data_IF_871473726220
#
_entry.id   IF_871473726220
#
_cell.length_a   1.000
_cell.length_b   1.000
_cell.length_c   1.000
_cell.angle_alpha   90.00
_cell.angle_beta   90.00
_cell.angle_gamma   90.00
#
_symmetry.space_group_name_H-M   'P 1'
#
loop_
_entity.id
_entity.type
_entity.pdbx_description
1 polymer ?
#
# COMPACT_ATOMS: atom_id res chain seq x y z
N UNK A 1 43.71 1.96 19.13
CA UNK A 1 44.20 1.76 17.42
C UNK A 1 43.07 0.23 16.84
N UNK A 2 42.29 0.52 16.95
CA UNK A 2 41.02 -0.64 16.67
C UNK A 2 40.30 -1.06 15.42
N UNK A 3 40.99 -1.61 14.61
CA UNK A 3 40.45 -1.51 13.01
C UNK A 3 38.82 -2.06 13.17
N UNK A 4 38.21 -2.09 12.52
CA UNK A 4 36.88 -1.73 12.26
C UNK A 4 36.91 -2.93 11.10
N UNK A 5 36.19 -4.60 11.04
CA UNK A 5 36.00 -5.16 10.19
C UNK A 5 34.31 -5.06 9.84
N UNK A 6 34.71 -4.39 8.31
CA UNK A 6 33.22 -4.35 8.02
C UNK A 6 32.94 -5.87 7.25
N UNK A 7 32.34 -6.42 7.55
CA UNK A 7 32.08 -7.78 7.21
C UNK A 7 30.80 -7.11 5.66
N UNK A 8 31.42 -7.43 4.90
CA UNK A 8 29.86 -7.91 3.87
C UNK A 8 29.13 -8.79 4.34
N UNK A 9 28.13 -8.39 4.03
CA UNK A 9 27.04 -9.77 4.16
C UNK A 9 25.71 -8.71 3.46
N UNK A 10 25.44 -8.65 2.07
CA UNK A 10 24.13 -8.45 1.34
C UNK A 10 24.50 -8.84 -0.42
N UNK A 11 24.48 -10.43 -0.62
CA UNK A 11 24.17 -10.67 -1.45
C UNK A 11 23.05 -12.15 -1.10
N UNK A 12 21.70 -11.96 -1.32
CA UNK A 12 21.02 -13.32 -2.07
C UNK A 12 19.29 -12.69 -2.07
N UNK A 13 19.03 -13.43 -3.03
CA UNK A 13 17.32 -13.43 -3.18
C UNK A 13 17.01 -11.91 -3.38
N UNK A 14 16.67 -10.85 -4.76
CA UNK A 14 15.58 -10.10 -5.19
C UNK A 14 15.03 -11.41 -6.57
N UNK A 15 13.90 -11.59 -6.47
CA UNK A 15 12.95 -12.32 -7.29
C UNK A 15 12.76 -11.50 -8.36
N UNK A 16 13.54 -10.30 -9.00
CA UNK A 16 13.24 -9.71 -10.26
C UNK A 16 14.82 -9.72 -10.16
N UNK A 17 15.09 -10.11 -11.20
CA UNK A 17 16.46 -10.58 -11.96
C UNK A 17 17.44 -9.05 -12.08
N UNK A 18 18.46 -8.74 -11.28
CA UNK A 18 19.55 -7.90 -11.67
C UNK A 18 19.45 -6.59 -11.94
N UNK A 19 18.10 -6.28 -11.33
CA UNK A 19 17.97 -4.81 -11.20
C UNK A 19 19.32 -3.89 -10.00
N UNK A 20 19.96 -3.88 -10.71
CA UNK A 20 21.18 -2.70 -9.49
C UNK A 20 20.04 -1.69 -9.10
N UNK A 21 20.33 -1.68 -7.53
CA UNK A 21 19.78 -0.85 -6.77
C UNK A 21 19.91 0.71 -7.36
N UNK A 22 20.81 1.01 -8.41
CA UNK A 22 20.81 2.81 -8.81
C UNK A 22 19.83 2.48 -10.05
N UNK A 23 19.43 1.77 -10.83
CA UNK A 23 18.25 1.26 -11.70
C UNK A 23 16.74 1.45 -10.96
N UNK A 24 17.05 0.66 -9.57
CA UNK A 24 15.61 0.88 -9.33
C UNK A 24 15.18 2.34 -8.09
N UNK A 25 16.08 2.80 -7.75
CA UNK A 25 15.81 4.08 -7.46
C UNK A 25 16.22 5.70 -8.51
N UNK A 26 16.60 5.25 -9.63
CA UNK A 26 15.93 5.85 -10.99
C UNK A 26 14.39 5.44 -11.44
N UNK A 27 13.91 4.41 -11.58
CA UNK A 27 12.81 3.74 -11.96
C UNK A 27 12.01 4.62 -10.82
N UNK A 28 12.44 4.55 -9.36
CA UNK A 28 11.26 4.66 -8.29
C UNK A 28 11.26 6.36 -9.04
N UNK A 29 12.21 7.31 -8.85
CA UNK A 29 12.04 8.79 -9.21
C UNK A 29 11.25 8.95 -10.25
N UNK A 30 11.78 8.13 -11.54
CA UNK A 30 11.19 8.64 -12.81
C UNK A 30 9.54 8.42 -12.79
N UNK A 31 8.98 7.26 -11.69
CA UNK A 31 7.74 7.06 -11.61
C UNK A 31 7.02 7.86 -10.66
N UNK A 32 7.26 8.43 -9.59
CA UNK A 32 6.80 9.69 -8.59
C UNK A 32 6.76 10.80 -9.64
N UNK A 33 7.68 11.17 -10.64
CA UNK A 33 7.87 12.34 -11.33
C UNK A 33 7.26 12.56 -12.81
N UNK A 34 6.56 11.34 -13.51
CA UNK A 34 6.07 11.23 -14.65
C UNK A 34 4.26 11.68 -14.84
N UNK A 35 4.31 12.74 -13.75
CA UNK A 35 2.95 13.50 -13.91
C UNK A 35 1.51 12.52 -13.48
N UNK A 36 1.96 11.05 -12.99
CA UNK A 36 0.86 10.14 -12.95
C UNK A 36 0.31 10.83 -11.37
N UNK A 37 -0.93 10.92 -11.30
CA UNK A 37 -1.75 11.43 -10.09
C UNK A 37 -0.89 10.08 -9.00
N UNK A 38 -0.48 10.64 -8.00
CA UNK A 38 -0.06 9.64 -6.75
C UNK A 38 -1.38 8.82 -6.43
N UNK A 39 -2.57 9.58 -6.35
CA UNK A 39 -3.65 8.98 -5.51
C UNK A 39 -4.32 7.72 -6.86
N UNK A 40 -3.81 7.99 -8.38
CA UNK A 40 -4.36 6.77 -9.41
C UNK A 40 -3.70 5.63 -8.99
N UNK A 41 -1.97 6.22 -8.58
CA UNK A 41 -1.46 4.75 -7.58
C UNK A 41 -2.05 3.70 -7.53
N UNK A 42 -2.62 4.21 -6.02
CA UNK A 42 -2.86 3.29 -5.56
C UNK A 42 -4.43 2.14 -5.46
N UNK A 43 -5.18 2.68 -6.46
CA UNK A 43 -6.45 2.66 -7.13
C UNK A 43 -5.87 1.34 -8.22
N UNK A 44 -4.99 2.25 -9.20
CA UNK A 44 -4.53 1.82 -10.63
C UNK A 44 -3.58 0.75 -10.75
N UNK A 45 -2.45 0.79 -9.98
CA UNK A 45 -1.33 -0.05 -9.59
C UNK A 45 -1.89 -1.46 -10.17
N UNK A 46 -1.43 -2.18 -10.97
CA UNK A 46 -1.18 -3.65 -11.09
C UNK A 46 -0.15 -3.97 -9.84
N UNK A 47 -0.53 -4.63 -8.66
CA UNK A 47 0.21 -4.92 -7.99
C UNK A 47 0.43 -6.39 -8.41
N UNK A 48 1.86 -6.64 -8.52
CA UNK A 48 2.47 -8.62 -9.39
C UNK A 48 2.15 -9.08 -8.38
N UNK A 49 0.98 -10.77 -8.72
CA UNK A 49 0.52 -11.26 -8.23
C UNK A 49 1.50 -12.29 -7.45
N UNK A 50 1.80 -12.11 -6.25
CA UNK A 50 2.66 -13.54 -5.67
C UNK A 50 1.80 -14.09 -4.76
N UNK A 51 2.26 -15.53 -6.02
CA UNK A 51 1.64 -16.94 -4.85
C UNK A 51 2.14 -16.48 -3.37
N UNK A 52 1.52 -16.87 -2.29
CA UNK A 52 1.74 -17.81 -1.20
C UNK A 52 2.29 -18.83 -1.06
N UNK A 53 3.27 -18.72 -1.22
CA UNK A 53 3.66 -20.97 -0.55
C UNK A 53 2.33 -21.17 0.63
N UNK A 54 2.20 -22.01 0.75
CA UNK A 54 1.06 -22.34 1.34
C UNK A 54 1.07 -21.87 3.28
N UNK A 55 -0.46 -21.81 3.00
CA UNK A 55 -0.99 -20.95 4.59
C UNK A 55 0.27 -21.10 6.06
N UNK A 56 1.37 -21.28 5.84
CA UNK A 56 2.23 -21.84 7.23
C UNK A 56 4.00 -21.22 6.34
N UNK A 57 3.73 -20.57 5.53
CA UNK A 57 4.99 -20.01 5.48
C UNK A 57 4.85 -18.09 5.45
N UNK A 58 4.85 -18.09 6.98
CA UNK A 58 4.50 -16.77 7.58
C UNK A 58 5.56 -15.84 7.11
N UNK A 59 6.23 -15.82 6.53
CA UNK A 59 7.46 -14.74 6.05
C UNK A 59 6.76 -13.76 4.86
N UNK A 60 5.60 -13.16 5.80
CA UNK A 60 4.87 -11.84 4.94
C UNK A 60 6.43 -11.25 4.66
N UNK A 61 6.24 -10.25 3.79
CA UNK A 61 7.19 -9.53 3.46
C UNK A 61 7.27 -7.98 4.19
N UNK A 62 5.64 -7.33 4.27
CA UNK A 62 5.49 -6.47 4.50
C UNK A 62 5.77 -6.99 6.18
N UNK A 63 5.25 -7.58 6.75
CA UNK A 63 5.72 -7.99 8.52
C UNK A 63 6.92 -8.07 8.33
N UNK A 64 8.38 -8.51 7.08
CA UNK A 64 9.55 -8.25 7.26
C UNK A 64 9.60 -6.59 7.48
N UNK A 65 9.17 -6.08 6.80
CA UNK A 65 9.63 -4.49 6.35
C UNK A 65 9.12 -3.66 7.98
N UNK A 66 8.25 -4.08 8.43
CA UNK A 66 7.62 -3.58 9.31
C UNK A 66 8.19 -3.79 10.72
N UNK A 67 8.63 -5.39 11.22
CA UNK A 67 9.39 -5.87 11.71
C UNK A 67 10.82 -5.91 12.05
N UNK A 68 11.21 -5.76 10.66
CA UNK A 68 12.76 -5.37 10.67
C UNK A 68 13.00 -3.97 11.50
N UNK A 69 11.94 -3.01 10.89
CA UNK A 69 11.93 -1.34 11.59
C UNK A 69 11.47 -1.28 13.04
N UNK A 70 11.08 -2.59 13.67
CA UNK A 70 10.34 -2.84 14.98
C UNK A 70 11.62 -3.51 15.40
N UNK A 71 12.36 -4.09 15.03
CA UNK A 71 13.37 -5.20 15.39
C UNK A 71 14.72 -4.07 15.98
N UNK A 72 14.90 -2.91 15.13
CA UNK A 72 15.50 -1.91 14.99
C UNK A 72 15.69 -0.79 16.15
N UNK A 73 13.88 -0.75 16.17
CA UNK A 73 13.46 0.42 17.02
C UNK A 73 12.41 -0.12 18.31
N UNK A 74 13.04 -1.13 19.28
CA UNK A 74 11.75 -1.79 19.67
C UNK A 74 11.04 -1.17 21.04
N UNK A 75 11.75 0.29 21.56
CA UNK A 75 11.54 0.43 22.61
C UNK A 75 10.92 2.01 22.24
N UNK A 76 10.26 2.66 21.25
CA UNK A 76 9.58 3.57 20.85
C UNK A 76 8.30 3.71 21.26
N UNK A 77 8.08 5.21 21.84
CA UNK A 77 6.46 5.40 21.99
C UNK A 77 6.24 6.42 20.93
N UNK A 78 4.99 6.94 20.55
CA UNK A 78 4.18 7.37 19.44
C UNK A 78 4.79 9.02 18.70
N UNK A 79 5.38 9.51 19.99
CA UNK A 79 5.81 10.60 19.61
C UNK A 79 7.58 10.48 18.63
N UNK A 80 8.03 10.08 19.37
CA UNK A 80 9.33 9.52 18.95
C UNK A 80 9.06 8.63 17.36
N UNK A 81 8.71 8.09 17.13
CA UNK A 81 7.96 6.91 16.03
C UNK A 81 7.67 8.30 15.16
N UNK A 82 6.58 9.22 15.56
CA UNK A 82 6.58 10.39 14.38
C UNK A 82 7.64 11.28 14.36
N UNK A 83 8.72 11.75 15.35
CA UNK A 83 9.60 12.30 15.21
C UNK A 83 10.15 11.37 14.00
N UNK A 84 11.08 10.46 13.87
CA UNK A 84 11.14 9.20 13.26
C UNK A 84 11.01 9.57 11.71
N UNK A 85 9.35 9.48 11.53
CA UNK A 85 8.53 9.51 10.44
C UNK A 85 8.68 11.11 10.02
N UNK A 86 8.95 11.48 10.68
CA UNK A 86 9.33 13.65 10.08
C UNK A 86 10.17 13.22 9.14
N UNK A 87 11.46 12.65 9.91
CA UNK A 87 13.13 12.77 9.12
C UNK A 87 13.17 12.26 8.07
N UNK A 88 12.36 10.48 7.84
CA UNK A 88 12.68 10.13 7.43
C UNK A 88 11.65 10.56 5.91
N UNK A 89 10.63 11.46 5.82
CA UNK A 89 10.11 11.77 5.08
C UNK A 89 10.55 12.78 3.96
N UNK A 90 11.23 13.73 5.38
CA UNK A 90 12.24 14.92 4.70
C UNK A 90 13.01 14.35 3.88
N UNK A 91 13.49 13.55 4.17
CA UNK A 91 14.81 12.71 3.76
C UNK A 91 14.16 12.07 2.61
N UNK A 92 13.16 11.31 2.14
CA UNK A 92 12.52 10.59 1.29
C UNK A 92 12.25 11.56 0.18
N UNK A 93 12.17 12.57 0.22
CA UNK A 93 11.72 14.40 -0.64
C UNK A 93 12.65 14.62 -1.06
N UNK A 94 13.88 14.73 -0.64
CA UNK A 94 15.16 15.63 -1.02
C UNK A 94 15.37 14.94 -2.60
N UNK A 95 15.60 14.26 -2.53
CA UNK A 95 16.21 14.13 -3.79
C UNK A 95 14.31 13.96 -4.95
N UNK A 96 13.79 14.51 -4.54
CA UNK A 96 12.62 14.54 -5.37
C UNK A 96 12.12 16.39 -5.50
N UNK A 97 13.02 16.98 -4.83
CA UNK A 97 13.13 18.70 -4.62
C UNK A 97 12.99 19.16 -5.78
N UNK A 98 11.65 19.68 -6.12
CA UNK A 98 11.12 20.50 -7.45
C UNK A 98 11.03 19.91 -8.65
N UNK A 99 10.67 18.21 -8.44
CA UNK A 99 10.23 17.32 -9.64
C UNK A 99 8.89 16.88 -9.24
N UNK A 100 8.09 17.47 -7.58
CA UNK A 100 6.81 17.03 -7.50
C UNK A 100 6.16 18.16 -7.97
N UNK A 101 5.31 17.87 -9.50
CA UNK A 101 4.34 18.83 -10.60
C UNK A 101 2.90 18.77 -9.46
N UNK A 102 2.60 17.29 -9.08
CA UNK A 102 1.05 17.27 -8.16
C UNK A 102 0.88 17.06 -7.30
N UNK A 103 1.95 17.47 -6.29
CA UNK A 103 1.56 17.57 -4.75
C UNK A 103 0.52 17.96 -4.03
N UNK A 104 -0.55 17.70 -3.47
CA UNK A 104 -1.92 18.50 -2.84
C UNK A 104 -0.90 18.93 -1.36
N UNK A 105 0.23 18.58 -1.19
CA UNK A 105 1.41 18.97 0.39
C UNK A 105 2.89 18.88 -0.16
N UNK A 106 3.37 19.65 -0.09
CA UNK A 106 5.03 19.74 0.37
C UNK A 106 5.23 19.02 1.36
N UNK A 107 6.11 18.43 0.98
CA UNK A 107 7.32 17.32 2.64
C UNK A 107 6.83 17.64 3.69
N UNK A 108 7.35 19.14 3.44
CA UNK A 108 7.34 20.23 5.02
C UNK A 108 6.09 20.47 5.46
N UNK A 109 4.60 20.28 4.49
CA UNK A 109 4.17 20.63 5.04
C UNK A 109 3.24 19.39 5.99
N UNK A 110 3.72 17.95 4.77
CA UNK A 110 3.52 17.08 5.76
C UNK A 110 4.11 16.82 7.30
N UNK A 111 5.79 16.83 7.33
CA UNK A 111 6.01 16.83 9.01
C UNK A 111 5.06 17.98 9.59
N UNK A 112 4.95 19.20 9.19
CA UNK A 112 4.43 20.17 9.70
C UNK A 112 3.09 19.63 10.48
N UNK A 113 2.20 19.11 9.71
CA UNK A 113 1.12 18.38 9.78
C UNK A 113 0.88 16.86 11.13
N UNK A 114 2.27 15.64 10.68
CA UNK A 114 2.50 15.11 11.83
C UNK A 114 3.17 15.51 13.03
N UNK A 115 4.10 17.03 13.13
CA UNK A 115 4.24 17.98 14.48
C UNK A 115 3.38 18.23 15.47
N UNK A 116 2.26 18.70 14.81
CA UNK A 116 0.94 18.98 15.10
C UNK A 116 0.09 17.91 16.08
N UNK A 117 0.26 16.50 15.53
CA UNK A 117 -0.32 15.55 16.58
C UNK A 117 0.30 14.76 17.00
N UNK A 118 2.14 15.19 17.61
CA UNK A 118 3.23 14.65 17.93
C UNK A 118 2.56 14.43 19.33
N UNK A 119 1.86 15.17 20.35
CA UNK A 119 1.61 14.94 21.72
C UNK A 119 0.31 14.55 21.78
N UNK A 120 -0.65 14.80 20.46
CA UNK A 120 -2.38 14.32 20.79
C UNK A 120 -2.31 12.71 21.47
N UNK A 121 -3.30 12.47 21.33
CA UNK A 121 -4.15 11.12 21.76
C UNK A 121 -3.24 10.00 20.59
N UNK A 122 -3.14 8.62 20.32
CA UNK A 122 -2.69 7.91 19.76
C UNK A 122 -3.67 7.66 18.58
N UNK A 123 -5.37 8.16 18.91
CA UNK A 123 -6.21 8.21 17.84
C UNK A 123 -5.63 8.73 16.56
N UNK A 124 -5.50 10.21 17.47
CA UNK A 124 -5.08 11.55 16.45
C UNK A 124 -4.18 11.23 15.56
N UNK A 125 -3.26 10.89 16.22
CA UNK A 125 -1.95 10.34 15.46
C UNK A 125 -2.04 9.79 14.34
N UNK A 126 -2.59 8.38 14.25
CA UNK A 126 -2.96 7.65 13.33
C UNK A 126 -3.97 8.16 12.21
N UNK A 127 -5.17 8.38 12.80
CA UNK A 127 -5.93 9.21 12.18
C UNK A 127 -5.00 10.22 10.85
N UNK A 128 -4.16 11.32 11.71
CA UNK A 128 -3.74 11.81 10.66
C UNK A 128 -2.84 11.65 9.67
N UNK A 129 -1.88 10.64 10.08
CA UNK A 129 -0.95 8.90 9.21
C UNK A 129 -1.87 8.47 8.22
N UNK A 130 -2.64 8.45 8.37
CA UNK A 130 -4.03 8.24 7.91
C UNK A 130 -4.52 8.73 6.63
N UNK A 131 -4.60 10.09 7.15
CA UNK A 131 -5.39 11.26 6.25
C UNK A 131 -3.98 11.72 5.07
N UNK A 132 -2.64 12.08 5.68
CA UNK A 132 -1.76 11.92 5.06
C UNK A 132 -1.49 10.72 3.60
N UNK A 133 -1.76 9.86 3.80
CA UNK A 133 -1.34 8.93 3.20
C UNK A 133 -2.14 8.72 2.20
N UNK A 134 -3.46 9.10 2.07
CA UNK A 134 -4.70 9.15 1.13
C UNK A 134 -5.08 10.65 0.56
N UNK A 135 -4.27 11.51 0.73
CA UNK A 135 -3.69 12.96 0.02
C UNK A 135 -3.18 12.13 -0.99
N UNK A 136 -2.98 13.30 -2.22
CA UNK A 136 -2.16 13.06 -3.50
C UNK A 136 -0.57 13.78 -3.06
N UNK A 137 -0.01 12.84 -2.38
CA UNK A 137 1.33 13.72 -2.17
C UNK A 137 2.53 12.50 -2.28
N UNK A 138 3.36 12.41 -2.95
CA UNK A 138 4.58 11.36 -3.01
C UNK A 138 4.70 10.40 -1.93
N UNK A 139 3.97 10.80 -0.83
CA UNK A 139 4.38 9.01 0.41
C UNK A 139 3.79 8.48 -0.05
N UNK A 140 2.14 8.23 -0.94
CA UNK A 140 1.76 7.30 -0.82
C UNK A 140 2.48 6.08 -1.94
N UNK A 141 2.88 7.05 -2.85
CA UNK A 141 3.26 6.44 -3.84
C UNK A 141 4.82 6.03 -3.73
N UNK A 142 5.73 6.08 -2.48
CA UNK A 142 6.76 5.72 -2.14
C UNK A 142 6.30 4.54 -1.47
N UNK A 143 5.70 4.62 0.02
CA UNK A 143 5.03 3.59 0.53
C UNK A 143 4.42 2.01 -0.43
N UNK A 144 4.50 2.73 -1.46
CA UNK A 144 3.51 1.37 -1.76
C UNK A 144 4.96 0.97 -2.86
N UNK A 145 5.75 1.65 -3.35
CA UNK A 145 6.34 1.33 -4.35
C UNK A 145 7.52 0.48 -3.42
N UNK A 146 8.38 1.17 -2.13
CA UNK A 146 8.73 0.19 -1.67
C UNK A 146 8.52 -1.04 -1.03
N UNK A 147 8.05 -1.28 -0.57
CA UNK A 147 7.04 -2.46 -0.20
C UNK A 147 6.80 -3.42 -1.22
N UNK A 148 6.28 -2.74 -2.74
CA UNK A 148 5.92 -3.89 -3.63
C UNK A 148 7.47 -3.96 -4.40
N UNK A 149 8.65 -3.46 -4.80
CA UNK A 149 9.92 -3.68 -4.63
C UNK A 149 11.00 -4.10 -3.85
N UNK A 150 10.29 -4.25 -2.18
CA UNK A 150 11.16 -5.18 -1.42
C UNK A 150 12.70 -4.34 -0.95
N UNK A 151 12.76 -3.08 -1.17
CA UNK A 151 13.39 -2.31 -0.77
C UNK A 151 13.80 -2.00 0.48
N UNK A 152 14.52 -2.81 1.49
CA UNK A 152 14.92 -2.85 2.47
C UNK A 152 16.03 -2.06 3.20
N UNK A 153 16.62 -1.21 2.50
CA UNK A 153 17.18 -0.19 2.39
C UNK A 153 16.78 1.32 3.01
N UNK A 154 15.10 1.41 2.69
CA UNK A 154 14.17 2.13 2.69
C UNK A 154 13.23 2.22 4.31
N UNK A 155 13.75 1.31 4.83
CA UNK A 155 13.36 0.66 6.30
C UNK A 155 13.60 1.96 7.54
N UNK A 156 14.62 1.98 7.69
CA UNK A 156 14.60 3.58 8.33
C UNK A 156 13.95 4.63 8.28
N UNK A 157 13.91 5.21 6.94
CA UNK A 157 12.98 6.14 6.61
C UNK A 157 11.73 6.12 6.72
N UNK A 158 11.14 5.35 5.70
CA UNK A 158 9.42 4.64 5.32
C UNK A 158 9.08 4.18 6.30
N UNK A 159 10.10 2.56 7.02
CA UNK A 159 9.30 2.12 8.18
C UNK A 159 8.38 3.18 10.00
N UNK A 160 8.87 3.61 10.27
CA UNK A 160 7.97 4.65 10.77
C UNK A 160 6.45 5.01 10.80
N UNK A 161 6.37 5.07 9.38
CA UNK A 161 4.75 5.58 8.57
C UNK A 161 4.32 3.79 8.75
N UNK A 162 5.32 3.28 7.39
CA UNK A 162 4.71 2.20 7.30
C UNK A 162 3.77 1.89 8.93
N UNK A 163 4.55 1.19 9.90
CA UNK A 163 4.26 0.78 10.83
C UNK A 163 3.06 1.47 11.31
N UNK A 164 3.10 3.02 11.37
CA UNK A 164 1.58 4.02 11.89
C UNK A 164 0.95 3.43 11.56
N UNK A 165 0.59 3.10 9.99
CA UNK A 165 -0.58 3.02 9.28
C UNK A 165 -1.29 1.42 9.33
N UNK A 166 -0.53 0.30 9.70
CA UNK A 166 -0.51 -0.85 9.56
C UNK A 166 -0.82 -1.23 11.34
N UNK A 167 -0.46 -0.03 12.40
CA UNK A 167 -1.28 0.22 13.49
C UNK A 167 -2.88 0.55 13.16
N UNK A 168 -3.14 1.41 12.75
CA UNK A 168 -4.38 1.96 12.22
C UNK A 168 -5.26 1.15 12.06
N UNK A 169 -4.53 0.02 10.61
CA UNK A 169 -5.70 -0.51 10.24
C UNK A 169 -6.27 -2.23 11.16
N UNK A 170 -5.05 -2.05 12.04
CA UNK A 170 -5.24 -3.51 12.83
C UNK A 170 -5.85 -3.21 13.99
N UNK A 171 -5.84 -1.63 14.66
CA UNK A 171 -6.87 -1.85 16.08
C UNK A 171 -7.18 -0.60 16.03
N UNK A 172 -7.61 0.71 15.06
CA UNK A 172 -8.05 1.57 15.48
C UNK A 172 -9.18 1.88 14.06
N UNK A 173 -9.51 0.89 13.01
CA UNK A 173 -10.41 1.03 12.15
C UNK A 173 -11.75 0.62 13.25
N UNK A 174 -12.51 1.43 12.70
CA UNK A 174 -14.05 1.08 12.97
C UNK A 174 -14.51 -0.39 12.52
N UNK A 175 -14.43 -1.16 13.46
CA UNK A 175 -15.27 -2.58 12.54
C UNK A 175 -16.60 -2.10 12.27
N UNK A 176 -16.95 -2.65 11.25
CA UNK A 176 -17.98 -1.90 10.01
C UNK A 176 -19.02 -2.87 10.95
N UNK A 177 -19.74 -2.63 11.55
CA UNK A 177 -21.55 -3.41 12.15
C UNK A 177 -21.60 -4.42 11.07
N UNK A 178 -21.53 -5.53 11.43
CA UNK A 178 -22.46 -6.40 10.18
C UNK A 178 -23.56 -6.15 10.92
N UNK A 179 -24.48 -5.47 9.09
CA UNK A 179 -25.34 -4.64 9.33
C UNK A 179 -26.56 -5.93 9.99
N UNK A 180 -27.66 -5.58 11.02
CA UNK A 180 -28.93 -6.63 10.89
C UNK A 180 -29.66 -7.03 9.92
N UNK A 181 -29.26 -7.03 8.79
CA UNK A 181 -30.21 -7.64 7.56
C UNK A 181 -28.95 -8.31 6.63
N UNK A 182 -27.71 -9.00 7.64
CA UNK A 182 -27.24 -9.55 7.44
C UNK A 182 -26.53 -9.58 5.77
N UNK A 183 -26.14 -8.42 5.50
CA UNK A 183 -25.65 -7.95 4.21
C UNK A 183 -24.80 -6.36 5.00
N UNK A 184 -23.42 -6.79 5.39
CA UNK A 184 -22.50 -5.97 5.64
C UNK A 184 -22.58 -5.17 3.73
N UNK A 185 -21.56 -4.38 3.62
CA UNK A 185 -20.96 -3.80 2.59
C UNK A 185 -19.99 -4.97 2.11
N UNK A 186 -20.18 -6.71 1.78
CA UNK A 186 -19.46 -7.67 1.13
C UNK A 186 -18.58 -7.18 0.22
N UNK A 187 -18.79 -6.55 -0.72
CA UNK A 187 -18.16 -5.99 -2.09
C UNK A 187 -17.31 -4.82 -1.94
N UNK A 188 -16.52 -4.78 -1.77
CA UNK A 188 -15.49 -3.52 -2.66
C UNK A 188 -14.54 -3.88 -3.95
N UNK A 189 -14.34 -3.08 -4.80
CA UNK A 189 -14.14 -2.88 -6.21
C UNK A 189 -12.76 -2.11 -6.12
N UNK A 190 -11.56 -2.23 -6.79
CA UNK A 190 -10.59 -1.75 -7.20
C UNK A 190 -10.56 -1.93 -9.33
N UNK A 191 -10.19 -0.41 -9.70
CA UNK A 191 -10.42 -0.71 -10.80
C UNK A 191 -8.32 -0.50 -11.75
N UNK A 192 -8.01 -1.21 -12.23
CA UNK A 192 -6.35 -1.52 -12.91
C UNK A 192 -6.15 -1.14 -14.24
N UNK A 193 -5.70 -0.40 -14.92
CA UNK A 193 -5.24 -0.44 -16.52
C UNK A 193 -4.34 -0.18 -16.54
N UNK A 194 -3.49 -1.53 -17.32
CA UNK A 194 -2.41 -1.25 -17.80
C UNK A 194 -1.60 -0.52 -19.22
N UNK A 195 -0.76 0.00 -19.63
CA UNK A 195 -0.34 0.59 -20.92
C UNK A 195 -0.12 -0.67 -22.14
N UNK A 196 0.45 -1.52 -21.54
CA UNK A 196 0.50 -2.57 -22.76
C UNK A 196 0.12 -3.87 -22.31
N UNK A 197 -0.23 -4.31 -24.13
CA UNK A 197 -0.73 -5.75 -23.78
C UNK A 197 -0.47 -6.93 -23.20
N UNK A 198 1.22 -6.68 -23.33
CA UNK A 198 1.94 -7.65 -22.35
C UNK A 198 1.70 -7.84 -21.05
N UNK A 199 2.01 -6.82 -20.46
CA UNK A 199 1.89 -6.66 -18.99
C UNK A 199 0.61 -7.41 -18.28
N UNK A 200 -0.77 -6.70 -19.49
CA UNK A 200 -2.39 -7.18 -19.21
C UNK A 200 -2.25 -8.82 -19.19
N UNK A 201 -1.82 -9.26 -20.70
CA UNK A 201 -2.14 -10.29 -20.92
C UNK A 201 -0.79 -11.60 -19.72
N UNK A 202 -0.12 -11.23 -18.90
CA UNK A 202 0.86 -11.30 -18.46
C UNK A 202 0.42 -11.66 -16.74
N UNK A 203 -0.19 -10.55 -16.43
CA UNK A 203 -1.41 -10.23 -14.95
C UNK A 203 -1.84 -10.98 -15.23
N UNK A 204 -3.07 -11.52 -15.93
CA UNK A 204 -4.42 -12.34 -16.37
C UNK A 204 -3.98 -13.52 -16.58
N UNK A 205 -3.04 -14.20 -16.75
CA UNK A 205 -2.40 -15.43 -16.97
C UNK A 205 -1.46 -16.02 -14.97
N UNK A 206 -1.36 -15.28 -14.75
CA UNK A 206 -0.96 -15.61 -13.46
C UNK A 206 -1.92 -15.28 -12.42
N UNK A 207 -3.11 -13.96 -12.64
CA UNK A 207 -4.18 -14.63 -11.84
C UNK A 207 -4.80 -16.22 -11.78
N UNK A 208 -4.84 -16.27 -13.64
CA UNK A 208 -5.48 -17.91 -13.81
C UNK A 208 -4.79 -18.74 -12.92
N UNK A 209 -3.60 -18.98 -13.03
CA UNK A 209 -2.67 -19.73 -12.31
C UNK A 209 -2.81 -19.72 -10.85
N UNK A 210 -3.36 -18.30 -10.09
CA UNK A 210 -3.78 -18.72 -9.25
C UNK A 210 -5.13 -19.18 -8.71
N UNK A 211 -6.16 -19.13 -9.66
CA UNK A 211 -7.43 -19.35 -9.46
C UNK A 211 -7.87 -21.02 -8.42
N UNK A 212 -8.36 -20.30 -6.91
CA UNK A 212 -8.49 -21.55 -6.27
C UNK A 212 -7.41 -21.51 -5.13
N UNK A 213 -6.24 -20.21 -5.28
CA UNK A 213 -5.29 -20.29 -4.49
C UNK A 213 -5.41 -18.35 -4.10
N UNK A 214 -4.52 -18.68 -3.12
CA UNK A 214 -3.93 -17.05 -2.55
C UNK A 214 -3.26 -16.10 -3.44
N UNK A 215 -3.58 -15.20 -3.77
CA UNK A 215 -2.57 -14.13 -4.45
C UNK A 215 -2.49 -13.34 -3.02
N UNK A 216 -1.29 -12.32 -2.83
CA UNK A 216 -0.70 -11.35 -1.96
C UNK A 216 -0.60 -10.07 -2.82
N UNK A 217 -0.95 -9.16 -2.38
CA UNK A 217 -0.60 -7.26 -2.69
C UNK A 217 0.28 -7.15 -1.40
N UNK A 218 1.34 -6.86 -1.91
CA UNK A 218 2.64 -5.83 -1.30
C UNK A 218 2.24 -4.63 -0.16
N UNK A 219 1.44 -4.18 -1.12
CA UNK A 219 1.63 -2.50 -1.16
C UNK A 219 -0.13 -2.46 0.02
N UNK A 220 0.41 -1.25 0.55
CA UNK A 220 -1.36 -0.74 1.35
C UNK A 220 -2.37 -0.56 -0.08
N UNK A 221 -3.36 -1.30 0.02
CA UNK A 221 -4.70 -1.07 -1.40
C UNK A 221 -5.74 -0.15 -1.00
N UNK A 222 -5.95 0.89 -1.68
CA UNK A 222 -6.90 1.72 -1.49
C UNK A 222 -8.30 0.64 -2.94
N UNK A 223 -9.53 0.65 -2.12
CA UNK A 223 -10.53 0.05 -2.68
C UNK A 223 -11.73 0.94 -2.58
N UNK A 224 -13.10 0.97 -3.61
CA UNK A 224 -14.04 1.55 -3.08
C UNK A 224 -15.14 0.84 -2.99
N UNK A 225 -16.43 1.07 -2.01
CA UNK A 225 -17.83 0.35 -2.14
C UNK A 225 -18.54 1.22 -3.17
N UNK A 226 -18.13 1.64 -4.12
CA UNK A 226 -18.55 1.93 -4.84
C UNK A 226 -18.13 2.09 -6.79
N UNK A 227 -18.51 0.62 -7.16
CA UNK A 227 -17.90 0.62 -8.66
C UNK A 227 -17.96 1.65 -9.44
N UNK A 228 -18.78 2.37 -9.71
CA UNK A 228 -18.37 3.58 -10.26
C UNK A 228 -17.39 4.20 -10.40
N UNK A 229 -16.92 4.53 -8.50
CA UNK A 229 -15.54 5.15 -8.38
C UNK A 229 -14.53 4.13 -8.64
N UNK A 230 -14.16 2.83 -8.80
CA UNK A 230 -13.05 2.23 -9.28
C UNK A 230 -13.47 2.33 -10.78
N UNK A 231 -14.40 2.25 -11.65
CA UNK A 231 -14.48 2.38 -13.36
C UNK A 231 -14.02 3.48 -13.72
N UNK A 232 -14.13 5.31 -12.87
CA UNK A 232 -13.46 6.16 -13.33
C UNK A 232 -12.00 6.04 -13.26
N UNK A 233 -11.14 5.18 -12.16
CA UNK A 233 -9.85 5.25 -12.23
C UNK A 233 -9.12 3.88 -13.83
N UNK A 234 -9.94 3.69 -14.35
CA UNK A 234 -10.00 3.05 -15.54
C UNK A 234 -10.15 3.56 -16.61
N UNK A 235 -11.03 4.57 -16.91
CA UNK A 235 -11.55 5.07 -17.94
C UNK A 235 -10.63 5.67 -19.12
N UNK A 236 -9.35 5.83 -18.97
CA UNK A 236 -8.46 6.38 -19.84
C UNK A 236 -7.37 5.26 -20.52
N UNK A 237 -7.65 4.16 -20.46
CA UNK A 237 -6.90 2.92 -21.28
C UNK A 237 -7.26 1.93 -21.80
N UNK A 238 -6.60 1.52 -22.50
CA UNK A 238 -7.15 0.01 -23.38
C UNK A 238 -7.29 -1.08 -22.56
N UNK A 239 -6.52 -1.39 -21.84
CA UNK A 239 -6.56 -2.71 -20.91
C UNK A 239 -6.85 -2.57 -19.49
N UNK A 240 -8.20 -2.80 -19.30
CA UNK A 240 -8.49 -2.44 -18.08
C UNK A 240 -9.09 -4.15 -17.49
N UNK A 241 -8.75 -4.00 -16.18
CA UNK A 241 -8.56 -4.76 -15.05
C UNK A 241 -10.13 -4.53 -14.03
N UNK A 242 -11.10 -4.87 -13.41
CA UNK A 242 -12.05 -4.87 -12.43
C UNK A 242 -11.22 -5.94 -11.12
N UNK A 243 -10.91 -5.39 -10.09
CA UNK A 243 -10.97 -6.61 -8.53
C UNK A 243 -12.28 -6.10 -8.41
N UNK A 244 -13.27 -7.34 -8.19
CA UNK A 244 -14.26 -7.30 -7.39
C UNK A 244 -14.29 -8.51 -6.40
N UNK A 245 -14.02 -7.70 -4.90
CA UNK A 245 -13.27 -8.34 -3.94
C UNK A 245 -14.54 -8.36 -2.93
N UNK A 246 -15.21 -9.85 -2.71
CA UNK A 246 -15.88 -10.03 -1.28
C UNK A 246 -15.36 -10.18 -0.10
N UNK A 247 -15.70 -9.72 0.90
CA UNK A 247 -15.35 -10.02 2.05
C UNK A 247 -16.39 -10.98 2.65
N UNK A 248 -15.47 -11.74 3.12
CA UNK A 248 -16.37 -13.09 4.23
C UNK A 248 -15.91 -12.32 5.28
N UNK A 249 -17.49 -12.36 6.55
CA UNK A 249 -17.33 -12.25 7.65
C UNK A 249 -16.70 -13.16 8.10
N UNK A 250 -15.08 -13.35 8.25
CA UNK A 250 -14.82 -14.31 9.56
C UNK A 250 -14.89 -14.14 10.63
N UNK A 251 -14.79 -14.68 11.79
CA UNK A 251 -14.74 -14.36 13.03
C UNK A 251 -13.67 -13.65 13.75
N UNK A 252 -12.87 -14.11 12.69
CA UNK A 252 -11.21 -13.55 13.38
C UNK A 252 -11.21 -11.92 13.29
N UNK A 253 -11.30 -11.52 14.89
CA UNK A 253 -11.31 -9.94 15.13
C UNK A 253 -9.99 -8.51 14.46
N UNK A 254 -8.65 -9.45 13.61
CA UNK A 254 -7.86 -8.51 13.27
C UNK A 254 -8.33 -8.50 11.81
N UNK A 255 -9.05 -7.26 11.62
CA UNK A 255 -9.54 -6.53 10.49
C UNK A 255 -8.15 -6.16 9.80
N UNK A 256 -7.50 -6.83 8.83
CA UNK A 256 -6.54 -5.80 7.83
C UNK A 256 -7.04 -5.23 6.58
N UNK A 257 -7.86 -4.42 7.62
CA UNK A 257 -8.68 -2.97 6.33
C UNK A 257 -9.49 -2.52 7.28
N UNK A 258 -9.50 -1.43 6.48
CA UNK A 258 -10.82 -0.13 7.34
C UNK A 258 -11.28 0.60 6.03
N UNK A 259 -12.49 0.77 7.12
CA UNK A 259 -12.83 1.90 5.87
C UNK A 259 -12.77 3.10 6.91
N UNK A 260 -11.93 4.07 5.01
CA UNK A 260 -11.70 5.21 5.53
C UNK A 260 -12.25 6.54 4.93
N UNK A 261 -13.28 6.12 4.47
CA UNK A 261 -14.49 6.90 3.79
C UNK A 261 -14.87 8.32 5.12
N UNK A 262 -14.72 8.43 6.43
CA UNK A 262 -15.17 8.94 7.30
C UNK A 262 -13.93 10.16 7.22
N UNK A 263 -13.14 9.52 7.00
CA UNK A 263 -11.10 10.53 7.32
C UNK A 263 -11.40 11.35 6.29
N UNK A 264 -11.81 10.95 4.96
CA UNK A 264 -11.25 11.37 3.62
C UNK A 264 -12.38 12.89 3.41
N UNK A 265 -12.29 14.10 3.88
CA UNK A 265 -12.97 15.00 3.82
C UNK A 265 -13.36 15.61 2.41
N UNK A 266 -12.69 15.89 1.81
CA UNK A 266 -12.63 15.94 0.31
C UNK A 266 -12.95 15.00 -0.47
N UNK A 267 -13.58 13.44 0.15
CA UNK A 267 -13.37 12.50 -0.60
C UNK A 267 -14.41 11.48 -0.30
N UNK A 268 -15.20 11.97 0.85
CA UNK A 268 -16.17 10.80 1.41
C UNK A 268 -16.93 9.82 0.27
N UNK A 269 -17.05 10.63 -0.80
CA UNK A 269 -18.16 9.95 -2.14
C UNK A 269 -16.94 9.16 -2.65
N UNK A 270 -15.92 8.74 -2.47
CA UNK A 270 -15.17 7.51 -2.66
C UNK A 270 -15.29 6.54 -1.99
N UNK A 271 -16.21 6.36 -0.80
CA UNK A 271 -16.10 5.24 0.09
C UNK A 271 -15.36 4.54 0.22
N UNK A 272 -13.57 4.73 0.21
CA UNK A 272 -13.39 3.73 0.25
C UNK A 272 -12.27 2.98 1.25
N UNK A 273 -12.00 2.05 0.91
CA UNK A 273 -11.78 0.90 2.09
C UNK A 273 -10.33 0.73 1.82
N UNK A 274 -9.54 0.79 2.97
CA UNK A 274 -8.25 0.57 2.21
C UNK A 274 -7.74 -0.78 3.60
N UNK A 275 -7.03 -1.70 2.46
CA UNK A 275 -6.21 -2.70 2.90
C UNK A 275 -5.14 -2.51 3.30
N UNK A 276 -4.17 -3.61 4.24
CA UNK A 276 -2.93 -3.22 5.19
C UNK A 276 -2.21 -4.12 3.89
N UNK A 277 -1.17 -3.76 3.88
CA UNK A 277 0.27 -3.95 2.92
C UNK A 277 0.17 -5.58 3.24
N UNK A 278 0.54 -6.26 2.40
CA UNK A 278 0.72 -7.72 2.52
C UNK A 278 -0.68 -8.54 2.81
N UNK A 279 -1.95 -7.87 2.63
CA UNK A 279 -3.03 -8.66 2.58
C UNK A 279 -3.48 -9.90 1.28
N UNK A 280 -4.44 -10.62 1.40
CA UNK A 280 -3.88 -12.05 1.12
C UNK A 280 -5.60 -12.15 0.49
N UNK A 281 -5.53 -12.50 -0.70
CA UNK A 281 -7.34 -12.54 -1.44
C UNK A 281 -7.35 -13.75 -1.75
N UNK A 282 -7.92 -15.02 -2.07
CA UNK A 282 -8.53 -16.15 -2.64
C UNK A 282 -9.07 -15.59 -4.07
N UNK A 283 -8.35 -16.12 -4.84
CA UNK A 283 -8.48 -15.62 -6.43
C UNK A 283 -9.68 -16.85 -6.97
N UNK A 284 -10.89 -16.71 -7.09
CA UNK A 284 -11.90 -17.33 -7.23
C UNK A 284 -12.28 -17.25 -8.75
N UNK A 285 -12.40 -16.43 -9.16
CA UNK A 285 -12.03 -16.70 -11.20
C UNK A 285 -11.79 -15.20 -12.04
N UNK A 286 -11.24 -15.91 -13.54
CA UNK A 286 -10.75 -14.96 -13.92
C UNK A 286 -12.16 -14.73 -15.49
N UNK A 287 -12.58 -13.72 -15.63
CA UNK A 287 -13.55 -13.29 -16.39
C UNK A 287 -12.55 -12.57 -17.56
N UNK A 288 -13.04 -13.14 -18.68
CA UNK A 288 -11.74 -12.50 -19.92
C UNK A 288 -12.92 -11.53 -20.47
N UNK A 289 -12.92 -10.39 -20.72
CA UNK A 289 -13.63 -9.15 -21.50
C UNK A 289 -12.83 -7.72 -21.15
N UNK A 290 -13.98 -6.66 -21.61
CA UNK A 290 -13.29 -5.42 -21.37
C UNK A 290 -14.60 -4.69 -20.49
N UNK A 291 -14.51 -4.43 -19.26
CA UNK A 291 -13.09 -5.01 -18.70
C UNK A 291 -12.78 -6.36 -18.40
N UNK A 292 -11.41 -6.97 -18.23
CA UNK A 292 -11.36 -8.20 -17.75
C UNK A 292 -12.04 -8.17 -16.08
N UNK A 293 -12.31 -8.86 -15.71
CA UNK A 293 -12.80 -9.05 -13.99
C UNK A 293 -12.31 -10.55 -12.94
N UNK A 294 -11.49 -10.04 -12.48
CA UNK A 294 -10.91 -10.96 -11.53
C UNK A 294 -11.83 -10.67 -9.92
N UNK A 295 -12.58 -12.06 -10.06
CA UNK A 295 -13.41 -12.39 -8.18
C UNK A 295 -12.13 -12.86 -7.43
N UNK A 296 -12.33 -11.88 -6.82
CA UNK A 296 -11.26 -11.95 -4.99
C UNK A 296 -12.58 -12.20 -3.88
N UNK A 297 -11.74 -13.28 -2.74
CA UNK A 297 -12.74 -13.12 -1.42
C UNK A 297 -11.44 -12.83 -0.64
N UNK A 298 -11.93 -12.09 0.13
CA UNK A 298 -10.79 -11.69 1.59
C UNK A 298 -11.48 -12.34 2.54
#
# INVERSE_FOLDING_TARGET
>A
MYQFLLGAAAATFMPFGGINAANLLASYISAITDGRSPRADRYNSAEPPRSSGGADDDSDYVSKFINEWRRINPVLNYSEIIHKAIEGILEEAAPLKGKLQHDELSPEEIAAALRRVQHSSERDILECVVTLYTRETFLCYSINFVLRYQMMEKVQTLGPICFLLQHYLLFFSPQVPISDSGKACDTVYRGVCLDSEGDWRKLIDECQKLVGTYMRWPGFTSTSKDINVSKKFMACRRYQILYTIRMTTSVKPKSRRSDISPLAENKRHEKEVLFSAGCQFLVQSVEHGNPTKILLQF
#
